data_IF_002434390012
#
_entry.id   IF_002434390012
#
_cell.length_a   1.000
_cell.length_b   1.000
_cell.length_c   1.000
_cell.angle_alpha   90.00
_cell.angle_beta   90.00
_cell.angle_gamma   90.00
#
_symmetry.space_group_name_H-M   'P 1'
#
loop_
_entity.id
_entity.type
_entity.pdbx_description
1 polymer ?
#
# COMPACT_ATOMS: atom_id res chain seq x y z
N UNK A 1 -12.79 -36.33 -40.29
CA UNK A 1 -11.33 -36.31 -40.10
C UNK A 1 -10.84 -35.07 -41.50
N UNK A 2 -11.01 -33.87 -41.30
CA UNK A 2 -10.39 -33.26 -42.80
C UNK A 2 -8.52 -33.62 -42.43
N UNK A 3 -8.30 -33.63 -43.48
CA UNK A 3 -6.60 -33.62 -43.67
C UNK A 3 -6.32 -33.14 -45.13
N UNK A 4 -5.09 -32.12 -44.97
CA UNK A 4 -4.87 -31.47 -46.53
C UNK A 4 -3.47 -32.03 -46.41
N UNK A 5 -3.02 -32.44 -48.10
CA UNK A 5 -1.68 -33.01 -48.23
C UNK A 5 -0.98 -31.57 -48.36
N UNK A 6 -0.45 -31.18 -48.36
CA UNK A 6 0.48 -29.73 -48.92
C UNK A 6 1.58 -30.39 -49.76
N UNK A 7 2.14 -29.46 -50.71
CA UNK A 7 2.91 -29.48 -52.12
C UNK A 7 4.15 -29.99 -51.71
N UNK A 8 5.03 -29.88 -50.64
CA UNK A 8 5.84 -30.98 -50.19
C UNK A 8 5.55 -31.98 -49.26
N UNK A 9 4.19 -32.84 -49.93
CA UNK A 9 4.43 -34.19 -49.64
C UNK A 9 4.28 -34.38 -47.94
N UNK A 10 3.43 -33.12 -47.15
CA UNK A 10 3.53 -32.98 -45.78
C UNK A 10 2.00 -32.97 -45.41
N UNK A 11 1.74 -33.93 -44.54
CA UNK A 11 -0.23 -34.10 -44.41
C UNK A 11 -0.11 -33.25 -42.98
N UNK A 12 -1.18 -32.97 -43.09
CA UNK A 12 -1.61 -31.32 -41.86
C UNK A 12 -2.83 -32.03 -41.83
N UNK A 13 -2.69 -32.91 -40.10
CA UNK A 13 -4.19 -33.67 -39.75
C UNK A 13 -4.94 -32.02 -39.35
N UNK A 14 -6.02 -31.68 -39.48
CA UNK A 14 -6.93 -30.34 -38.46
C UNK A 14 -7.55 -31.53 -37.58
N UNK A 15 -7.90 -32.17 -37.85
CA UNK A 15 -8.64 -33.13 -36.76
C UNK A 15 -10.14 -33.45 -37.18
N UNK A 16 -10.73 -33.37 -36.09
CA UNK A 16 -12.18 -32.76 -36.02
C UNK A 16 -12.65 -31.24 -35.95
N UNK A 17 -13.31 -30.96 -37.71
CA UNK A 17 -13.01 -29.65 -37.60
C UNK A 17 -14.31 -28.63 -36.53
N UNK A 18 -15.74 -29.39 -36.54
CA UNK A 18 -16.73 -29.24 -35.84
C UNK A 18 -16.73 -29.56 -34.42
N UNK A 19 -15.56 -30.45 -33.86
CA UNK A 19 -15.37 -30.82 -32.62
C UNK A 19 -14.32 -29.55 -32.08
N UNK A 20 -13.89 -29.30 -32.72
CA UNK A 20 -12.79 -27.98 -32.67
C UNK A 20 -13.21 -26.93 -32.17
N UNK A 21 -14.37 -26.53 -33.58
CA UNK A 21 -15.49 -25.64 -33.01
C UNK A 21 -16.09 -25.30 -31.89
N UNK A 22 -16.70 -26.56 -31.79
CA UNK A 22 -17.50 -26.87 -30.25
C UNK A 22 -16.49 -26.32 -28.79
N UNK A 23 -15.28 -26.90 -29.05
CA UNK A 23 -14.62 -26.72 -27.91
C UNK A 23 -14.34 -24.86 -27.65
N UNK A 24 -14.23 -24.51 -28.39
CA UNK A 24 -13.89 -23.09 -28.80
C UNK A 24 -14.69 -22.91 -27.86
N UNK A 25 -16.23 -22.62 -28.97
CA UNK A 25 -17.28 -22.51 -28.05
C UNK A 25 -17.75 -22.70 -26.35
N UNK A 26 -17.48 -23.57 -26.48
CA UNK A 26 -17.51 -24.10 -25.06
C UNK A 26 -16.97 -23.86 -23.70
N UNK A 27 -15.48 -22.96 -24.33
CA UNK A 27 -14.51 -22.20 -23.53
C UNK A 27 -14.95 -20.70 -23.54
N UNK A 28 -15.50 -20.19 -24.79
CA UNK A 28 -15.49 -18.81 -24.47
C UNK A 28 -16.96 -18.89 -23.82
N UNK A 29 -18.29 -20.00 -24.11
CA UNK A 29 -19.22 -19.79 -22.98
C UNK A 29 -18.57 -19.61 -21.52
N UNK A 30 -17.55 -20.50 -21.38
CA UNK A 30 -17.60 -20.54 -19.72
C UNK A 30 -16.47 -19.15 -19.68
N UNK A 31 -15.59 -18.30 -20.40
CA UNK A 31 -15.14 -17.50 -19.99
C UNK A 31 -16.92 -16.01 -19.74
N UNK A 32 -17.10 -16.37 -20.80
CA UNK A 32 -18.02 -15.45 -20.62
C UNK A 32 -18.90 -15.16 -19.42
N UNK A 33 -19.39 -16.17 -18.78
CA UNK A 33 -19.93 -16.65 -17.80
C UNK A 33 -19.39 -16.44 -16.41
N UNK A 34 -17.99 -16.53 -16.56
CA UNK A 34 -17.41 -16.25 -15.60
C UNK A 34 -17.09 -14.59 -15.31
N UNK A 35 -17.04 -13.81 -16.83
CA UNK A 35 -17.04 -12.64 -16.52
C UNK A 35 -18.42 -11.41 -15.97
N UNK A 36 -19.15 -12.67 -16.64
CA UNK A 36 -20.79 -11.76 -16.03
C UNK A 36 -20.90 -11.94 -14.40
N UNK A 37 -20.46 -13.09 -14.14
CA UNK A 37 -20.23 -13.54 -12.17
C UNK A 37 -19.89 -12.24 -11.91
N UNK A 38 -18.32 -11.86 -12.50
CA UNK A 38 -17.29 -11.30 -11.27
C UNK A 38 -17.83 -9.71 -11.99
N UNK A 39 -18.48 -9.47 -13.44
CA UNK A 39 -18.75 -7.85 -13.52
C UNK A 39 -19.80 -7.63 -12.15
N UNK A 40 -21.09 -8.69 -11.96
CA UNK A 40 -22.23 -8.83 -11.11
C UNK A 40 -21.60 -8.86 -9.43
N UNK A 41 -20.31 -9.21 -9.18
CA UNK A 41 -20.20 -9.30 -7.87
C UNK A 41 -19.25 -7.89 -7.73
N UNK A 42 -18.75 -7.26 -8.55
CA UNK A 42 -17.44 -5.89 -8.79
C UNK A 42 -18.57 -4.50 -8.95
N UNK A 43 -19.65 -4.99 -9.41
CA UNK A 43 -21.43 -3.78 -9.51
C UNK A 43 -21.44 -4.46 -8.19
N UNK A 44 -21.91 -4.94 -7.02
CA UNK A 44 -22.38 -5.60 -6.15
C UNK A 44 -21.11 -4.72 -4.92
N UNK A 45 -20.44 -4.73 -5.23
CA UNK A 45 -19.09 -4.28 -4.70
C UNK A 45 -19.36 -2.50 -4.14
N UNK A 46 -18.85 -2.17 -5.61
CA UNK A 46 -19.06 -0.92 -5.47
C UNK A 46 -20.21 -0.10 -5.10
N UNK A 47 -21.50 -0.64 -5.43
CA UNK A 47 -22.71 -0.34 -4.69
C UNK A 47 -23.18 -0.44 -3.15
N UNK A 48 -21.90 -1.13 -2.67
CA UNK A 48 -21.68 -1.02 -1.02
C UNK A 48 -20.26 -0.71 -0.56
N UNK A 49 -20.07 0.30 -1.40
CA UNK A 49 -18.86 0.79 -0.97
C UNK A 49 -19.30 2.85 -0.59
N UNK A 50 -18.69 2.75 0.93
CA UNK A 50 -19.78 3.83 1.17
C UNK A 50 -17.69 4.49 1.55
N UNK A 51 -17.53 5.95 0.90
CA UNK A 51 -16.38 6.18 0.85
C UNK A 51 -16.46 6.93 2.31
N UNK A 52 -17.52 7.77 2.59
CA UNK A 52 -17.46 8.20 3.63
C UNK A 52 -17.65 7.61 4.90
N UNK A 53 -17.94 6.57 5.13
CA UNK A 53 -17.84 5.45 6.00
C UNK A 53 -16.59 5.16 6.54
N UNK A 54 -16.04 5.16 5.26
CA UNK A 54 -14.45 3.75 5.17
C UNK A 54 -13.51 5.40 5.75
N UNK A 55 -13.72 6.47 5.26
CA UNK A 55 -12.76 7.76 5.98
C UNK A 55 -13.08 7.68 7.27
N UNK A 56 -14.54 7.88 7.44
CA UNK A 56 -14.99 7.98 9.23
C UNK A 56 -13.80 7.26 10.25
N UNK A 57 -13.75 5.51 9.53
CA UNK A 57 -12.96 4.65 9.94
C UNK A 57 -11.82 5.19 10.28
N UNK A 58 -11.08 5.46 9.33
CA UNK A 58 -9.84 5.68 10.00
C UNK A 58 -9.33 7.08 10.39
N UNK A 59 -10.42 8.16 10.43
CA UNK A 59 -10.78 9.71 11.57
C UNK A 59 -10.40 8.38 12.70
N UNK A 60 -11.19 8.05 12.93
CA UNK A 60 -11.80 7.60 14.33
C UNK A 60 -10.25 7.16 14.90
N UNK A 61 -9.40 6.15 14.08
CA UNK A 61 -8.57 5.44 14.46
C UNK A 61 -7.25 6.37 13.99
N UNK A 62 -7.38 7.63 13.62
CA UNK A 62 -6.31 8.47 13.94
C UNK A 62 -6.27 9.14 15.13
N UNK A 63 -7.65 9.67 15.41
CA UNK A 63 -8.30 9.85 16.87
C UNK A 63 -7.65 9.51 17.70
N UNK A 64 -7.77 7.97 17.50
CA UNK A 64 -7.41 6.92 18.61
C UNK A 64 -5.94 7.17 19.05
N UNK A 65 -5.89 6.87 17.82
CA UNK A 65 -3.74 7.06 18.00
C UNK A 65 -3.21 8.66 18.61
N UNK A 66 -4.46 9.68 18.50
CA UNK A 66 -3.52 10.95 19.07
C UNK A 66 -3.77 10.61 20.47
N UNK A 67 -5.05 10.22 20.60
CA UNK A 67 -4.93 10.41 22.09
C UNK A 67 -4.31 9.38 23.13
N UNK A 68 -3.61 8.47 22.54
CA UNK A 68 -3.37 7.10 23.28
C UNK A 68 -1.48 7.62 22.94
N UNK A 69 -1.37 7.71 22.38
CA UNK A 69 0.65 8.82 21.90
C UNK A 69 0.92 9.68 22.82
N UNK A 70 2.14 9.20 23.49
CA UNK A 70 2.81 10.05 24.17
C UNK A 70 2.95 11.49 23.34
N UNK A 71 3.66 11.51 21.96
CA UNK A 71 3.40 12.66 21.09
C UNK A 71 3.38 11.67 19.95
N UNK A 72 2.82 12.92 19.05
CA UNK A 72 2.84 12.69 17.18
C UNK A 72 3.74 13.51 16.42
N UNK A 73 4.92 12.87 16.11
CA UNK A 73 5.77 14.35 15.28
C UNK A 73 5.00 14.70 14.05
N UNK A 74 4.76 15.77 13.61
CA UNK A 74 5.03 16.47 12.05
C UNK A 74 5.78 15.40 11.22
N UNK A 75 5.17 15.46 10.08
CA UNK A 75 5.88 14.73 8.99
C UNK A 75 7.57 15.45 8.62
N UNK A 76 7.44 16.88 8.99
CA UNK A 76 8.91 17.30 9.10
C UNK A 76 9.98 16.89 10.80
N UNK A 77 9.53 17.50 11.57
CA UNK A 77 9.60 16.94 12.78
C UNK A 77 10.17 15.06 12.21
N UNK A 78 9.62 14.19 12.09
CA UNK A 78 9.96 12.77 11.88
C UNK A 78 11.13 12.93 11.00
N UNK A 79 11.09 13.69 9.58
CA UNK A 79 12.28 13.45 9.01
C UNK A 79 13.13 13.84 9.60
N UNK A 80 13.24 15.27 9.90
CA UNK A 80 14.75 15.84 10.75
C UNK A 80 15.16 14.92 12.10
N UNK A 81 14.02 13.78 12.96
CA UNK A 81 14.77 13.61 14.15
C UNK A 81 15.30 11.75 13.11
N UNK A 82 14.54 11.27 11.95
CA UNK A 82 15.34 10.33 11.46
C UNK A 82 16.72 10.54 10.58
N UNK A 83 17.31 11.72 9.91
CA UNK A 83 18.24 12.58 9.53
C UNK A 83 19.27 12.37 10.53
N UNK A 84 18.90 12.63 12.24
CA UNK A 84 19.84 13.09 13.07
C UNK A 84 20.08 11.18 13.63
N UNK A 85 19.17 10.63 14.12
CA UNK A 85 19.47 8.60 14.03
C UNK A 85 20.16 8.47 12.96
N UNK A 86 19.85 8.55 11.41
CA UNK A 86 20.68 7.71 10.56
C UNK A 86 22.19 7.92 10.90
N UNK A 87 22.55 9.87 10.68
CA UNK A 87 23.65 10.37 10.58
C UNK A 87 24.79 9.44 12.05
N UNK A 88 23.50 9.37 13.29
CA UNK A 88 24.58 8.83 14.52
C UNK A 88 24.41 7.73 14.28
N UNK A 89 23.77 6.59 13.69
CA UNK A 89 23.92 5.22 13.91
C UNK A 89 25.21 5.37 13.09
N UNK A 90 25.80 5.58 11.89
CA UNK A 90 26.83 5.48 11.41
C UNK A 90 28.23 5.89 12.29
N UNK A 91 28.44 6.99 13.02
CA UNK A 91 29.41 7.11 14.23
C UNK A 91 29.32 6.50 15.49
N UNK A 92 28.03 6.57 16.16
CA UNK A 92 27.50 6.35 17.73
C UNK A 92 27.14 4.58 17.24
N UNK A 93 26.70 4.37 16.60
CA UNK A 93 26.56 2.68 16.33
C UNK A 93 25.23 2.51 17.21
N UNK A 94 24.22 3.39 17.44
CA UNK A 94 23.24 4.09 18.47
C UNK A 94 22.22 3.90 18.00
N UNK A 95 21.27 2.77 18.35
CA UNK A 95 19.73 3.02 18.16
C UNK A 95 18.76 3.38 19.23
N UNK A 96 18.80 4.03 20.05
CA UNK A 96 18.42 4.41 20.86
C UNK A 96 18.53 6.33 21.20
N UNK A 97 17.45 6.90 21.54
CA UNK A 97 17.49 8.24 21.46
C UNK A 97 16.33 8.74 22.35
N UNK A 98 16.78 9.68 23.51
CA UNK A 98 15.97 10.69 24.36
C UNK A 98 14.97 11.53 23.20
N UNK A 99 14.20 11.75 23.47
CA UNK A 99 13.08 12.52 22.74
C UNK A 99 12.77 13.43 24.23
N UNK A 100 13.17 14.99 24.46
CA UNK A 100 11.98 16.02 25.41
C UNK A 100 11.22 16.64 24.80
N UNK A 101 10.25 16.96 25.31
CA UNK A 101 8.67 16.89 24.99
C UNK A 101 8.81 18.06 25.74
N UNK A 102 8.42 19.51 25.41
CA UNK A 102 7.97 20.39 26.16
C UNK A 102 6.84 21.10 25.62
N UNK A 103 5.97 20.95 26.30
CA UNK A 103 4.39 21.42 26.06
C UNK A 103 4.21 23.07 26.06
N UNK A 104 4.50 24.19 25.17
CA UNK A 104 3.99 25.73 25.18
C UNK A 104 2.93 26.17 25.55
N UNK A 105 1.71 25.40 25.26
CA UNK A 105 0.77 25.97 25.53
C UNK A 105 0.01 26.17 23.76
N UNK A 106 0.53 26.82 22.66
CA UNK A 106 0.04 26.75 21.79
C UNK A 106 0.68 25.22 20.73
N UNK A 107 2.07 24.71 21.23
CA UNK A 107 2.27 23.69 20.67
C UNK A 107 3.28 23.09 21.74
N UNK A 108 3.87 21.81 20.95
CA UNK A 108 5.23 21.20 21.49
C UNK A 108 6.86 21.31 20.94
N UNK A 109 7.66 21.78 21.76
CA UNK A 109 8.81 21.72 21.36
C UNK A 109 9.18 20.10 21.39
N UNK A 110 10.27 19.81 20.08
CA UNK A 110 10.07 18.27 20.49
C UNK A 110 11.97 18.61 20.49
N UNK A 111 12.79 18.18 21.01
CA UNK A 111 14.63 18.29 21.34
C UNK A 111 14.98 16.44 20.90
N UNK A 112 15.67 16.06 20.36
CA UNK A 112 16.62 14.37 20.09
C UNK A 112 17.66 14.44 20.51
N UNK A 113 18.05 13.62 21.61
CA UNK A 113 19.19 13.29 22.25
C UNK A 113 19.71 12.30 21.78
N UNK A 114 21.18 12.10 21.41
CA UNK A 114 21.81 10.89 21.75
C UNK A 114 22.56 10.33 22.79
N UNK A 115 21.85 9.49 23.76
CA UNK A 115 22.77 9.28 25.03
C UNK A 115 24.30 8.94 24.96
N UNK A 116 24.91 8.27 23.63
CA UNK A 116 26.15 7.89 23.41
C UNK A 116 27.10 9.18 23.37
N UNK A 117 27.30 9.85 22.52
CA UNK A 117 27.96 11.34 22.32
C UNK A 117 27.21 12.47 22.70
N UNK A 118 25.97 12.66 23.27
CA UNK A 118 25.58 13.82 24.05
C UNK A 118 24.71 14.49 23.11
N UNK A 119 25.07 14.70 21.92
CA UNK A 119 24.59 15.52 20.59
C UNK A 119 23.08 15.67 20.93
N UNK A 120 22.68 17.18 20.73
CA UNK A 120 21.56 17.32 20.92
C UNK A 120 20.50 17.71 19.85
N UNK A 121 19.69 17.89 19.00
CA UNK A 121 18.95 18.64 17.95
C UNK A 121 18.05 19.02 18.34
N UNK A 122 16.85 20.17 18.21
CA UNK A 122 15.61 21.06 18.16
C UNK A 122 15.01 20.54 16.81
N UNK A 123 14.35 20.05 16.78
CA UNK A 123 13.54 19.40 15.98
C UNK A 123 12.26 19.76 15.61
N UNK A 124 11.68 20.78 16.33
CA UNK A 124 10.38 21.29 16.72
C UNK A 124 9.36 21.76 15.22
N UNK A 125 8.96 21.59 15.04
CA UNK A 125 7.83 22.61 13.44
C UNK A 125 6.74 23.38 14.06
N UNK A 126 7.52 24.76 13.94
CA UNK A 126 6.72 25.51 14.36
C UNK A 126 5.60 25.60 13.29
N UNK A 127 5.51 25.26 12.66
CA UNK A 127 4.79 25.75 11.09
C UNK A 127 3.39 24.53 11.63
N UNK A 128 3.55 23.50 12.13
CA UNK A 128 2.65 23.04 12.78
C UNK A 128 1.63 23.37 13.91
N UNK A 129 1.59 24.48 14.38
CA UNK A 129 0.70 24.74 15.88
C UNK A 129 0.26 25.37 15.39
#
# INVERSE_FOLDING_TARGET
>A
MGTLVTEDGRYIDFGDPEENIRQKLESIKKSVDSLVLDNKALRSQIKGFNKDVAIKAKDDEIRSIYQRSIAVLSPVEYERAKTFREKHYQSCKNNRYIYDLEGTGIGTIVKIKCPVCGEEKDITDLDSW
#
